data_IF_860240713873
#
_entry.id   IF_860240713873
#
_cell.length_a   1.000
_cell.length_b   1.000
_cell.length_c   1.000
_cell.angle_alpha   90.00
_cell.angle_beta   90.00
_cell.angle_gamma   90.00
#
_symmetry.space_group_name_H-M   'P 1'
#
loop_
_entity.id
_entity.type
_entity.pdbx_description
1 polymer ?
#
# COMPACT_ATOMS: atom_id res chain seq x y z
N UNK A 1 37.50 -39.43 -66.04
CA UNK A 1 35.73 -38.57 -65.74
C UNK A 1 35.73 -39.31 -64.17
N UNK A 2 35.61 -41.12 -64.15
CA UNK A 2 34.86 -41.74 -63.16
C UNK A 2 35.64 -41.45 -61.79
N UNK A 3 37.15 -40.59 -61.46
CA UNK A 3 37.78 -39.97 -60.50
C UNK A 3 37.15 -39.05 -59.91
N UNK A 4 37.22 -37.83 -60.90
CA UNK A 4 36.58 -37.04 -60.72
C UNK A 4 35.20 -36.29 -59.88
N UNK A 5 34.64 -37.64 -60.46
CA UNK A 5 32.74 -37.78 -60.04
C UNK A 5 32.73 -38.22 -58.70
N UNK A 6 33.57 -39.16 -58.45
CA UNK A 6 33.84 -39.91 -57.52
C UNK A 6 34.36 -38.59 -56.04
N UNK A 7 35.04 -37.73 -56.19
CA UNK A 7 35.91 -36.78 -55.35
C UNK A 7 34.91 -35.70 -55.22
N UNK A 8 34.27 -35.35 -55.85
CA UNK A 8 33.07 -33.88 -55.98
C UNK A 8 31.59 -34.80 -55.49
N UNK A 9 31.42 -36.34 -55.34
CA UNK A 9 30.46 -36.79 -54.63
C UNK A 9 30.84 -37.00 -52.91
N UNK A 10 32.24 -37.16 -52.81
CA UNK A 10 32.48 -37.01 -51.20
C UNK A 10 32.35 -35.88 -50.66
N UNK A 11 32.84 -34.97 -51.22
CA UNK A 11 32.78 -34.03 -50.84
C UNK A 11 31.38 -33.26 -50.63
N UNK A 12 30.74 -33.64 -51.62
CA UNK A 12 29.07 -33.11 -51.39
C UNK A 12 28.56 -34.07 -50.32
N UNK A 13 28.93 -35.12 -49.64
CA UNK A 13 28.70 -35.71 -48.73
C UNK A 13 29.02 -35.28 -47.37
N UNK A 14 30.24 -34.95 -47.55
CA UNK A 14 30.72 -34.44 -46.25
C UNK A 14 30.51 -32.50 -46.25
N UNK A 15 29.62 -32.19 -46.84
CA UNK A 15 29.38 -30.70 -46.84
C UNK A 15 27.62 -30.82 -45.69
N UNK A 16 27.21 -31.51 -45.94
CA UNK A 16 25.85 -31.67 -45.09
C UNK A 16 26.08 -32.07 -43.97
N UNK A 17 27.30 -32.54 -43.42
CA UNK A 17 27.58 -32.89 -41.84
C UNK A 17 27.90 -31.11 -41.10
N UNK A 18 27.86 -30.10 -41.87
CA UNK A 18 28.44 -29.20 -41.28
C UNK A 18 27.18 -28.24 -41.08
N UNK A 19 26.00 -28.74 -40.75
CA UNK A 19 25.13 -27.93 -40.47
C UNK A 19 24.05 -28.09 -39.45
N UNK A 20 24.41 -27.02 -38.52
CA UNK A 20 23.45 -27.14 -37.24
C UNK A 20 23.90 -27.39 -36.55
N UNK A 21 25.05 -26.80 -35.48
CA UNK A 21 25.16 -26.34 -34.12
C UNK A 21 23.67 -26.31 -33.89
N UNK A 22 23.05 -26.91 -32.97
CA UNK A 22 21.42 -26.49 -32.81
C UNK A 22 22.48 -25.42 -31.82
N UNK A 23 21.97 -24.28 -31.73
CA UNK A 23 21.86 -22.67 -31.08
C UNK A 23 21.53 -23.61 -29.94
N UNK A 24 22.19 -24.41 -28.77
CA UNK A 24 20.91 -24.03 -27.25
C UNK A 24 20.80 -22.83 -27.09
N UNK A 25 19.00 -22.99 -27.80
CA UNK A 25 18.37 -21.69 -27.13
C UNK A 25 18.70 -21.71 -25.57
N UNK A 26 19.41 -20.59 -25.01
CA UNK A 26 19.85 -20.41 -23.67
C UNK A 26 18.14 -20.69 -22.74
N UNK A 27 18.02 -21.90 -22.23
CA UNK A 27 16.99 -22.12 -21.48
C UNK A 27 16.46 -21.20 -20.81
N UNK A 28 15.29 -20.06 -21.40
CA UNK A 28 14.72 -19.07 -20.54
C UNK A 28 15.42 -19.37 -19.09
N UNK A 29 15.83 -18.18 -18.31
CA UNK A 29 16.25 -18.63 -16.96
C UNK A 29 14.76 -19.00 -16.17
N UNK A 30 13.97 -19.87 -15.18
CA UNK A 30 13.01 -20.26 -15.05
C UNK A 30 12.84 -20.18 -13.67
N UNK A 31 14.03 -19.18 -13.35
CA UNK A 31 13.98 -18.56 -12.06
C UNK A 31 12.73 -17.65 -11.52
N UNK A 32 11.56 -18.08 -10.80
CA UNK A 32 10.34 -17.40 -10.78
C UNK A 32 10.95 -15.60 -10.32
N UNK A 33 10.39 -15.06 -10.72
CA UNK A 33 10.65 -13.18 -10.48
C UNK A 33 8.93 -12.66 -9.81
N UNK A 34 9.15 -12.26 -9.06
CA UNK A 34 8.48 -11.07 -8.23
C UNK A 34 8.07 -9.66 -8.78
N UNK A 35 6.56 -9.52 -8.63
CA UNK A 35 6.00 -8.26 -9.25
C UNK A 35 5.34 -7.98 -8.20
N UNK A 36 5.07 -6.42 -7.59
CA UNK A 36 3.69 -6.00 -7.36
C UNK A 36 2.61 -6.18 -8.54
N UNK A 37 1.75 -6.25 -7.59
CA UNK A 37 0.12 -6.30 -8.57
C UNK A 37 0.00 -4.81 -9.40
N UNK A 38 -0.09 -4.35 -8.24
CA UNK A 38 -0.65 -2.39 -8.79
C UNK A 38 1.22 -1.34 -8.19
N UNK A 39 0.71 -0.85 -9.18
CA UNK A 39 2.00 0.40 -8.85
C UNK A 39 1.59 1.57 -8.02
N UNK A 40 0.24 1.92 -7.51
CA UNK A 40 -0.49 2.42 -6.71
C UNK A 40 -1.07 2.11 -5.98
N UNK A 41 -1.18 2.44 -4.56
CA UNK A 41 -2.23 1.59 -3.60
C UNK A 41 -2.41 2.80 -2.96
N UNK A 42 -3.84 3.36 -2.68
CA UNK A 42 -4.37 4.62 -1.69
C UNK A 42 -5.18 3.70 -1.07
N UNK A 43 -4.80 4.22 0.70
CA UNK A 43 -5.28 3.84 2.53
C UNK A 43 -5.97 5.28 2.37
N UNK A 44 -7.31 5.64 2.46
CA UNK A 44 -8.11 6.12 3.16
C UNK A 44 -8.65 5.89 4.18
N UNK A 45 -8.24 6.40 5.38
CA UNK A 45 -8.30 6.16 6.74
C UNK A 45 -9.78 7.48 6.86
N UNK A 46 -10.62 6.94 7.71
CA UNK A 46 -11.81 7.81 7.81
C UNK A 46 -12.32 7.58 9.61
N UNK A 47 -12.92 8.43 9.88
CA UNK A 47 -13.48 8.62 11.26
C UNK A 47 -13.74 7.36 11.88
N UNK A 48 -14.27 6.46 11.86
CA UNK A 48 -14.17 4.66 12.25
C UNK A 48 -13.14 4.70 12.81
N UNK A 49 -12.01 4.91 11.64
CA UNK A 49 -10.65 4.79 12.04
C UNK A 49 -10.04 5.52 12.86
N UNK A 50 -10.37 7.04 12.96
CA UNK A 50 -9.80 7.79 14.43
C UNK A 50 -10.48 7.40 15.69
N UNK A 51 -11.05 6.99 15.83
CA UNK A 51 -11.91 6.49 17.22
C UNK A 51 -11.82 5.04 17.68
N UNK A 52 -10.60 4.09 16.80
CA UNK A 52 -10.55 2.95 16.79
C UNK A 52 -8.83 3.16 17.89
N UNK A 53 -9.26 2.13 18.87
CA UNK A 53 -8.28 1.84 20.16
C UNK A 53 -7.11 1.71 19.62
N UNK A 54 -6.93 0.55 18.60
CA UNK A 54 -6.06 -0.02 17.99
C UNK A 54 -5.15 1.13 17.18
N UNK A 55 -3.50 1.56 17.53
CA UNK A 55 -2.35 2.85 17.22
C UNK A 55 -2.57 2.16 15.30
N UNK A 56 -2.62 0.96 15.24
CA UNK A 56 -2.47 0.48 13.63
C UNK A 56 -3.23 0.19 12.95
N UNK A 57 -4.03 0.73 11.42
CA UNK A 57 -4.72 0.10 10.25
C UNK A 57 -3.84 -1.22 9.89
N UNK A 58 -4.82 -2.21 9.43
CA UNK A 58 -4.54 -3.11 8.82
C UNK A 58 -4.82 -3.18 7.20
N UNK A 59 -3.55 -2.95 6.24
CA UNK A 59 -3.68 -2.94 4.69
C UNK A 59 -3.20 -4.22 4.56
N UNK A 60 -2.92 -4.26 3.03
CA UNK A 60 -2.58 -5.58 1.96
C UNK A 60 -1.93 -4.94 0.45
N UNK A 61 -1.09 -5.37 0.15
CA UNK A 61 -0.47 -5.85 -1.08
C UNK A 61 -1.00 -7.04 -1.76
N UNK A 62 -0.76 -7.27 -2.88
CA UNK A 62 -1.01 -8.60 -3.89
C UNK A 62 0.72 -8.28 -5.14
N UNK A 63 0.89 -9.48 -4.57
CA UNK A 63 2.16 -9.86 -5.31
C UNK A 63 1.54 -10.84 -6.25
N UNK A 64 2.63 -10.73 -7.43
CA UNK A 64 2.47 -11.37 -8.51
C UNK A 64 3.15 -12.15 -9.60
N UNK A 65 3.65 -13.60 -9.43
CA UNK A 65 5.20 -14.46 -10.35
C UNK A 65 4.84 -14.13 -11.52
N UNK A 66 5.78 -14.12 -12.03
CA UNK A 66 6.42 -14.02 -13.03
C UNK A 66 6.99 -15.28 -14.43
N UNK A 67 6.57 -15.64 -14.69
CA UNK A 67 7.05 -17.27 -14.90
C UNK A 67 6.09 -18.43 -15.01
N UNK A 68 6.01 -19.33 -14.33
CA UNK A 68 5.61 -21.04 -13.80
C UNK A 68 5.28 -20.67 -12.97
N UNK A 69 4.26 -21.48 -12.55
CA UNK A 69 3.82 -21.76 -10.73
C UNK A 69 4.99 -22.50 -10.24
N UNK A 70 4.75 -22.10 -8.96
CA UNK A 70 5.85 -22.85 -8.28
C UNK A 70 5.52 -23.76 -7.94
N UNK A 71 6.58 -24.73 -7.51
CA UNK A 71 6.09 -26.01 -7.24
C UNK A 71 6.77 -26.42 -6.07
N UNK A 72 6.91 -25.48 -4.94
CA UNK A 72 7.68 -25.36 -3.80
C UNK A 72 6.82 -23.71 -3.09
N UNK A 73 6.64 -23.25 -1.66
CA UNK A 73 6.79 -22.29 -1.16
C UNK A 73 8.03 -21.69 -1.27
N UNK A 74 7.63 -19.86 -1.29
CA UNK A 74 9.23 -19.44 -1.27
C UNK A 74 9.15 -18.18 -0.63
N UNK A 75 10.09 -17.91 0.16
CA UNK A 75 10.12 -16.35 0.65
C UNK A 75 10.94 -15.38 -0.29
N UNK A 76 9.80 -14.51 0.73
CA UNK A 76 10.37 -12.80 -0.09
C UNK A 76 10.23 -11.46 0.99
N UNK A 77 11.04 -10.39 1.18
CA UNK A 77 11.12 -9.58 1.75
C UNK A 77 10.68 -8.40 0.74
N UNK A 78 9.98 -7.60 2.10
CA UNK A 78 9.89 -5.99 1.55
C UNK A 78 10.45 -5.38 2.55
N UNK A 79 10.68 -3.88 1.79
CA UNK A 79 10.90 -2.81 2.88
C UNK A 79 10.54 -1.68 2.48
N UNK A 80 10.68 -0.34 3.25
CA UNK A 80 9.87 0.63 3.36
C UNK A 80 10.90 1.85 3.19
N UNK A 81 10.44 2.30 1.87
CA UNK A 81 11.96 3.65 1.64
C UNK A 81 10.73 4.77 1.34
N UNK A 82 11.42 5.71 1.51
CA UNK A 82 10.92 7.26 1.53
C UNK A 82 10.30 7.27 0.44
N UNK A 83 8.92 8.29 0.14
CA UNK A 83 9.00 8.46 -0.94
C UNK A 83 8.69 10.21 -1.49
N UNK A 84 9.66 11.00 -1.81
CA UNK A 84 9.94 12.71 -1.94
C UNK A 84 8.96 12.80 -2.37
N UNK A 85 7.84 12.27 -2.95
CA UNK A 85 6.81 13.42 -3.63
C UNK A 85 5.93 13.56 -2.44
N UNK A 86 5.70 13.05 -1.23
CA UNK A 86 5.21 13.32 -0.62
C UNK A 86 5.77 14.13 0.60
N UNK A 87 5.38 15.27 1.04
CA UNK A 87 5.95 15.76 2.50
C UNK A 87 6.19 14.95 3.72
N UNK A 88 5.43 14.31 4.12
CA UNK A 88 4.85 13.52 4.89
C UNK A 88 5.05 12.06 4.93
N UNK A 89 6.23 11.34 5.71
CA UNK A 89 6.44 9.93 5.61
C UNK A 89 5.09 9.41 6.18
N UNK A 90 5.26 8.03 5.95
CA UNK A 90 4.26 6.92 6.74
C UNK A 90 5.26 5.74 7.62
N UNK A 91 4.47 5.52 8.55
CA UNK A 91 5.07 4.03 9.28
C UNK A 91 4.69 3.13 8.93
N UNK A 92 4.89 2.19 8.47
CA UNK A 92 5.06 1.01 8.09
C UNK A 92 5.29 -0.40 8.50
N UNK A 93 4.32 -1.41 9.32
CA UNK A 93 5.12 -2.33 10.05
C UNK A 93 5.16 -3.69 9.01
N UNK A 94 6.12 -3.90 8.77
CA UNK A 94 6.14 -5.16 7.75
C UNK A 94 6.84 -6.16 8.57
N UNK A 95 6.28 -7.40 8.11
CA UNK A 95 6.67 -8.62 8.47
C UNK A 95 8.00 -8.46 8.35
N UNK A 96 9.03 -9.33 9.03
CA UNK A 96 10.84 -9.62 8.37
C UNK A 96 10.88 -10.70 7.58
N UNK A 97 9.44 -11.36 7.31
CA UNK A 97 9.44 -11.98 5.48
C UNK A 97 7.90 -12.06 5.39
N UNK A 98 7.63 -12.64 4.47
CA UNK A 98 6.46 -12.85 3.81
C UNK A 98 6.53 -14.17 2.72
N UNK A 99 5.62 -15.48 2.81
CA UNK A 99 6.02 -16.61 2.06
C UNK A 99 4.86 -16.88 1.47
N UNK A 100 5.46 -17.08 0.25
CA UNK A 100 4.28 -17.28 -0.76
C UNK A 100 3.74 -18.73 -1.16
N UNK A 101 2.39 -18.86 -0.86
CA UNK A 101 1.59 -20.57 -0.75
C UNK A 101 1.14 -20.94 -1.82
N UNK A 102 0.48 -19.65 -2.27
CA UNK A 102 -0.58 -19.93 -3.33
C UNK A 102 0.17 -20.79 -4.79
N UNK A 103 0.34 -21.96 -4.52
CA UNK A 103 0.85 -22.90 -5.81
C UNK A 103 -0.06 -22.81 -7.08
N UNK A 104 -1.27 -23.23 -7.21
CA UNK A 104 -1.97 -22.99 -8.12
C UNK A 104 -2.54 -21.75 -8.76
N UNK A 105 -1.74 -20.33 -8.15
CA UNK A 105 -2.01 -19.30 -9.25
C UNK A 105 -0.99 -18.39 -9.21
N UNK A 106 -0.79 -17.54 -9.47
CA UNK A 106 0.23 -16.82 -9.97
C UNK A 106 0.27 -15.00 -9.17
N UNK A 107 -1.21 -15.01 -8.22
CA UNK A 107 -1.52 -13.99 -7.62
C UNK A 107 -1.53 -14.18 -6.07
N UNK A 108 -0.93 -14.09 -4.55
CA UNK A 108 -1.45 -13.34 -3.93
C UNK A 108 -1.36 -12.80 -3.08
N UNK A 109 -2.26 -12.31 -2.03
CA UNK A 109 -2.73 -11.05 -1.26
C UNK A 109 -1.39 -11.66 0.33
N UNK A 110 -0.73 -10.18 0.99
CA UNK A 110 -0.24 -10.73 1.86
C UNK A 110 -0.37 -9.01 2.44
N UNK A 111 -0.55 -9.23 4.10
CA UNK A 111 -1.60 -8.23 5.19
C UNK A 111 0.05 -7.16 5.55
N UNK A 112 -0.08 -6.46 5.90
CA UNK A 112 0.49 -5.07 6.92
C UNK A 112 0.06 -4.71 7.91
N UNK A 113 0.97 -3.75 8.45
CA UNK A 113 0.09 -2.70 9.19
C UNK A 113 1.04 -1.58 9.41
N UNK A 114 0.08 -0.68 9.37
CA UNK A 114 0.25 1.17 8.86
C UNK A 114 0.01 1.62 10.19
N UNK A 115 0.85 2.34 10.87
CA UNK A 115 0.53 2.53 12.09
C UNK A 115 -0.09 4.62 11.88
N UNK A 116 -1.11 4.46 12.33
CA UNK A 116 -2.25 5.46 11.96
C UNK A 116 -1.62 7.04 12.12
N UNK A 117 -0.93 7.60 11.01
CA UNK A 117 -0.59 9.08 11.29
C UNK A 117 -1.70 9.81 12.36
N UNK A 118 -0.71 11.33 12.57
CA UNK A 118 -2.18 12.07 13.62
C UNK A 118 -2.50 13.03 12.53
N UNK A 119 -3.65 13.07 12.75
CA UNK A 119 -4.51 14.01 11.62
C UNK A 119 -3.87 15.57 12.15
N UNK A 120 -3.45 16.09 10.75
CA UNK A 120 -2.90 17.76 11.06
C UNK A 120 -3.57 18.18 10.32
N UNK A 121 -3.84 19.95 10.50
CA UNK A 121 -4.47 20.50 9.64
C UNK A 121 -3.46 20.98 8.26
N UNK A 122 -4.51 20.65 7.26
CA UNK A 122 -3.11 20.70 5.60
C UNK A 122 -2.94 19.80 5.78
N UNK A 123 -2.67 18.46 6.19
CA UNK A 123 -1.50 17.83 5.99
C UNK A 123 -1.63 15.89 5.94
N UNK A 124 -2.63 15.69 5.42
CA UNK A 124 -3.66 14.72 5.69
C UNK A 124 -3.05 13.50 4.66
N UNK A 125 -2.17 13.80 3.96
CA UNK A 125 -1.76 13.22 2.71
C UNK A 125 -0.21 12.67 2.85
N UNK A 126 0.03 11.23 3.07
CA UNK A 126 1.41 10.52 3.57
C UNK A 126 1.68 9.61 2.89
N UNK A 127 2.76 9.24 2.78
CA UNK A 127 3.05 8.27 0.97
C UNK A 127 4.58 7.58 1.47
N UNK A 128 4.71 6.29 1.15
CA UNK A 128 6.02 5.49 0.88
C UNK A 128 6.34 4.89 0.14
N UNK A 129 7.15 4.47 -0.74
CA UNK A 129 7.37 3.08 -1.45
C UNK A 129 7.67 1.68 -0.56
N UNK A 130 6.41 0.61 -1.10
CA UNK A 130 6.67 -0.32 -0.58
C UNK A 130 7.87 -1.17 -1.54
N UNK A 131 8.98 -1.82 -1.19
CA UNK A 131 10.16 -2.24 -2.51
C UNK A 131 10.34 -4.01 -2.05
N UNK A 132 10.20 -4.49 -3.01
CA UNK A 132 11.13 -5.92 -2.76
C UNK A 132 12.80 -5.66 -2.85
N UNK A 133 13.03 -6.29 -1.02
CA UNK A 133 14.18 -6.08 -0.69
C UNK A 133 15.34 -7.68 -1.48
N UNK A 134 15.83 -7.13 -2.21
CA UNK A 134 16.36 -8.67 -3.26
C UNK A 134 17.63 -8.61 -2.78
N UNK A 135 18.30 -7.71 -2.08
CA UNK A 135 19.27 -7.73 -1.19
C UNK A 135 19.49 -8.63 0.15
N UNK A 136 18.40 -8.80 0.48
CA UNK A 136 17.88 -9.64 1.77
C UNK A 136 18.13 -11.26 1.74
N UNK A 137 19.20 -11.83 2.81
CA UNK A 137 19.26 -13.37 1.97
C UNK A 137 17.89 -14.19 2.00
N UNK A 138 16.78 -13.49 3.02
CA UNK A 138 15.82 -14.28 2.90
C UNK A 138 14.88 -14.54 1.80
N UNK A 139 15.17 -13.28 0.86
CA UNK A 139 14.67 -13.40 -0.56
C UNK A 139 14.89 -14.50 -1.83
N UNK A 140 14.28 -15.63 -2.16
CA UNK A 140 14.47 -16.37 -2.99
C UNK A 140 13.45 -16.00 -4.43
N UNK A 141 13.63 -15.03 -4.81
CA UNK A 141 12.92 -14.69 -6.33
C UNK A 141 13.94 -13.92 -6.72
N UNK A 142 13.77 -13.59 -7.82
CA UNK A 142 14.93 -12.95 -8.79
C UNK A 142 13.72 -11.58 -9.08
N UNK A 143 14.25 -10.41 -9.58
CA UNK A 143 13.80 -8.97 -10.06
C UNK A 143 12.74 -9.41 -11.09
N UNK A 144 11.59 -8.86 -11.42
CA UNK A 144 10.51 -8.68 -12.24
C UNK A 144 10.98 -7.70 -13.15
N UNK A 145 9.97 -7.06 -13.27
CA UNK A 145 9.76 -5.95 -14.48
C UNK A 145 9.97 -4.60 -13.19
N UNK A 146 10.78 -3.56 -14.10
CA UNK A 146 11.66 -2.67 -13.36
C UNK A 146 10.36 -1.69 -12.49
N UNK A 147 9.42 -1.88 -13.08
CA UNK A 147 7.91 -0.64 -12.71
C UNK A 147 7.21 -1.17 -12.05
N UNK A 148 7.74 -2.67 -11.88
CA UNK A 148 6.59 -3.87 -10.43
C UNK A 148 7.38 -3.62 -9.20
N UNK A 149 8.71 -3.47 -9.04
CA UNK A 149 9.53 -3.83 -7.65
C UNK A 149 9.59 -3.07 -7.34
N UNK A 150 8.40 -2.37 -6.98
CA UNK A 150 8.05 -1.17 -6.09
C UNK A 150 6.50 -0.72 -6.18
N UNK A 151 5.81 -0.60 -4.86
CA UNK A 151 4.51 0.18 -5.09
C UNK A 151 4.46 1.40 -4.14
N UNK A 152 3.87 2.35 -4.76
CA UNK A 152 3.52 3.88 -4.05
C UNK A 152 2.25 3.62 -3.01
N UNK A 153 2.36 3.60 -1.88
CA UNK A 153 1.45 3.57 -0.53
C UNK A 153 1.16 5.05 0.09
N UNK A 154 -0.18 5.21 -0.65
CA UNK A 154 -0.42 6.65 -0.58
C UNK A 154 -1.55 6.31 1.15
N UNK A 155 -1.40 6.94 2.11
CA UNK A 155 -2.23 6.94 3.38
C UNK A 155 -2.93 8.56 3.16
N UNK A 156 -3.96 8.77 3.29
CA UNK A 156 -4.71 9.79 3.48
C UNK A 156 -6.18 9.78 4.52
N UNK A 157 -6.59 10.78 5.65
CA UNK A 157 -7.53 11.17 6.18
C UNK A 157 -8.84 11.86 5.23
N UNK A 158 -9.76 11.04 5.66
CA UNK A 158 -11.03 11.90 4.99
C UNK A 158 -12.07 11.79 6.56
N UNK A 159 -12.36 12.73 7.22
CA UNK A 159 -12.87 12.42 8.28
C UNK A 159 -14.02 13.07 7.99
N UNK A 160 -14.39 13.78 7.41
CA UNK A 160 -16.07 14.35 6.95
C UNK A 160 -17.13 13.46 7.24
N UNK A 161 -17.78 13.14 7.71
CA UNK A 161 -18.96 12.38 7.49
C UNK A 161 -20.20 12.60 6.33
N UNK A 162 -20.79 11.55 5.79
CA UNK A 162 -21.26 12.19 4.29
C UNK A 162 -22.37 13.57 4.62
N UNK A 163 -23.15 13.01 6.06
CA UNK A 163 -24.47 13.62 6.86
C UNK A 163 -23.90 14.51 7.52
N UNK A 164 -23.26 15.44 7.57
CA UNK A 164 -22.57 16.36 8.66
C UNK A 164 -24.04 17.34 8.80
N UNK A 165 -24.50 17.54 10.10
CA UNK A 165 -25.56 18.90 10.12
C UNK A 165 -25.10 20.23 10.66
N UNK A 166 -25.10 21.11 10.19
CA UNK A 166 -24.44 22.52 10.71
C UNK A 166 -25.05 22.71 11.93
N UNK A 167 -26.46 22.69 12.00
CA UNK A 167 -28.15 22.93 13.18
C UNK A 167 -27.62 22.88 14.28
N UNK A 168 -26.68 21.69 14.16
CA UNK A 168 -26.21 20.59 15.79
C UNK A 168 -24.69 21.11 16.14
N UNK A 169 -23.93 21.21 15.34
CA UNK A 169 -22.39 21.98 16.08
C UNK A 169 -21.54 23.44 15.04
N UNK A 170 -22.42 23.58 14.09
CA UNK A 170 -21.98 24.25 13.07
C UNK A 170 -21.21 24.22 12.13
N UNK A 171 -20.43 24.85 11.10
CA UNK A 171 -20.03 24.26 10.18
C UNK A 171 -18.75 23.40 10.23
N UNK A 172 -18.97 22.29 9.34
CA UNK A 172 -17.72 21.39 9.65
C UNK A 172 -16.46 21.44 9.64
N UNK A 173 -15.22 21.25 10.36
CA UNK A 173 -13.90 21.28 9.90
C UNK A 173 -12.95 20.40 11.02
N UNK A 174 -12.43 19.80 10.17
CA UNK A 174 -11.47 18.81 10.83
C UNK A 174 -11.26 18.70 12.25
N UNK A 175 -10.94 19.60 12.78
CA UNK A 175 -10.95 20.09 14.16
C UNK A 175 -11.71 19.84 15.13
N UNK A 176 -12.94 20.84 14.59
CA UNK A 176 -14.19 20.44 15.88
C UNK A 176 -14.76 18.95 15.29
N UNK A 177 -15.08 18.32 14.61
CA UNK A 177 -15.29 16.92 14.20
C UNK A 177 -14.33 15.84 15.60
N UNK A 178 -12.99 16.01 15.25
CA UNK A 178 -11.86 15.50 16.12
C UNK A 178 -12.18 15.89 18.03
N UNK A 179 -12.64 16.97 17.76
CA UNK A 179 -12.69 17.21 19.03
C UNK A 179 -14.01 16.64 19.65
N UNK A 180 -14.98 16.65 19.04
CA UNK A 180 -16.49 15.74 19.23
C UNK A 180 -15.65 14.05 19.59
N UNK A 181 -15.77 14.00 18.32
CA UNK A 181 -15.36 12.45 18.22
C UNK A 181 -14.16 11.87 19.56
N UNK A 182 -13.45 12.91 20.19
CA UNK A 182 -12.75 12.55 21.49
C UNK A 182 -13.17 12.59 22.72
N UNK A 183 -14.29 13.35 22.85
CA UNK A 183 -15.40 13.51 23.43
C UNK A 183 -16.64 12.31 23.74
N UNK A 184 -17.24 12.08 22.51
CA UNK A 184 -17.96 11.17 22.81
C UNK A 184 -16.96 9.53 22.20
N UNK A 185 -15.87 9.65 22.02
CA UNK A 185 -15.01 8.26 21.65
C UNK A 185 -16.35 7.48 20.75
N UNK A 186 -17.03 8.18 19.44
CA UNK A 186 -18.25 7.88 18.78
C UNK A 186 -17.77 8.68 17.37
N UNK A 187 -18.38 8.06 16.26
CA UNK A 187 -18.13 8.82 15.18
C UNK A 187 -19.58 9.55 14.77
N UNK A 188 -20.35 10.39 13.89
CA UNK A 188 -20.94 10.91 13.90
C UNK A 188 -22.25 9.99 13.39
N UNK A 189 -22.30 9.26 13.16
CA UNK A 189 -23.46 8.65 12.41
C UNK A 189 -24.16 7.63 13.52
N UNK A 190 -22.97 7.52 14.84
CA UNK A 190 -23.23 6.85 16.38
C UNK A 190 -23.82 7.82 17.37
N UNK A 191 -23.74 9.32 16.98
CA UNK A 191 -23.49 9.97 18.54
C UNK A 191 -25.96 9.94 18.79
N UNK A 192 -25.75 10.06 19.62
CA UNK A 192 -26.94 10.32 20.77
C UNK A 192 -27.60 11.49 21.33
N UNK A 193 -28.87 11.81 21.04
CA UNK A 193 -29.26 13.30 21.71
C UNK A 193 -28.24 13.57 23.09
N UNK A 194 -28.37 12.59 24.15
CA UNK A 194 -27.60 12.94 24.97
C UNK A 194 -25.81 13.53 25.34
N UNK A 195 -25.54 13.33 24.04
CA UNK A 195 -23.58 13.22 23.33
C UNK A 195 -23.50 14.68 22.57
N UNK A 196 -24.83 15.18 22.54
CA UNK A 196 -24.83 16.87 22.07
C UNK A 196 -24.14 17.54 23.06
N UNK A 197 -25.57 17.80 24.21
CA UNK A 197 -25.05 18.06 25.70
C UNK A 197 -23.63 17.92 25.94
N UNK A 198 -23.54 16.70 26.06
CA UNK A 198 -21.95 16.22 26.73
C UNK A 198 -21.03 16.88 26.02
N UNK A 199 -21.23 17.62 24.88
CA UNK A 199 -19.83 17.71 23.59
C UNK A 199 -20.17 19.48 24.24
N UNK A 200 -20.69 19.80 24.11
CA UNK A 200 -21.60 21.26 24.54
C UNK A 200 -20.66 21.69 25.99
N UNK A 201 -20.93 21.12 27.00
CA UNK A 201 -20.53 21.38 27.95
C UNK A 201 -19.01 20.76 27.99
N UNK A 202 -18.14 19.48 27.72
CA UNK A 202 -16.98 19.76 27.29
C UNK A 202 -16.04 20.90 26.08
N UNK A 203 -17.01 21.30 25.60
CA UNK A 203 -16.52 22.61 24.73
C UNK A 203 -16.15 23.82 25.77
N UNK A 204 -17.43 24.14 26.54
CA UNK A 204 -17.68 25.34 27.60
C UNK A 204 -16.49 25.48 28.43
N UNK A 205 -15.94 23.84 29.33
CA UNK A 205 -14.96 23.89 30.03
C UNK A 205 -13.37 23.86 28.99
N UNK A 206 -13.53 23.20 27.90
CA UNK A 206 -12.04 24.13 26.88
C UNK A 206 -11.85 25.36 26.72
N UNK A 207 -13.12 26.13 26.67
CA UNK A 207 -12.87 27.43 26.21
C UNK A 207 -12.91 28.25 27.45
N UNK A 208 -13.43 27.87 28.87
CA UNK A 208 -12.84 28.25 30.48
C UNK A 208 -11.45 27.84 30.87
N UNK A 209 -10.77 26.95 30.22
CA UNK A 209 -9.46 26.42 30.73
C UNK A 209 -8.87 27.33 29.59
N UNK A 210 -8.97 28.48 28.79
CA UNK A 210 -8.36 29.45 28.02
C UNK A 210 -7.56 28.74 26.91
N UNK A 211 -8.38 27.67 26.08
CA UNK A 211 -7.75 26.94 24.89
C UNK A 211 -8.27 27.98 24.10
N UNK A 212 -7.85 28.13 22.56
CA UNK A 212 -8.09 28.69 21.45
C UNK A 212 -9.44 28.02 21.04
N UNK A 213 -10.55 28.94 20.38
CA UNK A 213 -12.01 28.66 20.03
C UNK A 213 -11.65 27.40 18.35
N UNK A 214 -12.29 26.63 18.53
CA UNK A 214 -12.28 25.98 17.59
C UNK A 214 -13.44 25.93 15.83
N UNK A 215 -12.70 26.98 15.14
CA UNK A 215 -14.05 27.40 14.32
C UNK A 215 -14.39 26.18 13.37
N UNK A 216 -15.98 26.22 12.58
CA UNK A 216 -15.93 25.22 11.56
C UNK A 216 -15.83 26.64 10.26
N UNK A 217 -15.45 25.42 8.75
CA UNK A 217 -15.22 26.50 8.13
C UNK A 217 -15.82 27.68 7.34
N UNK A 218 -16.97 28.19 8.32
CA UNK A 218 -17.66 29.57 8.23
C UNK A 218 -16.97 30.34 9.19
N UNK A 219 -16.10 30.44 9.95
CA UNK A 219 -15.37 30.13 11.55
C UNK A 219 -16.61 30.77 12.45
N UNK A 220 -17.69 29.63 12.32
CA UNK A 220 -18.25 29.65 13.72
C UNK A 220 -17.80 28.58 14.43
N UNK A 221 -17.82 28.61 16.00
CA UNK A 221 -17.91 27.58 16.87
C UNK A 221 -19.56 26.79 17.38
N UNK A 222 -18.56 25.92 18.00
CA UNK A 222 -19.97 25.40 18.99
C UNK A 222 -20.17 26.17 19.40
N UNK A 223 -21.86 26.21 19.21
CA UNK A 223 -22.54 26.78 20.57
C UNK A 223 -23.25 26.41 21.55
N UNK A 224 -22.52 26.46 22.93
CA UNK A 224 -22.65 26.49 24.14
C UNK A 224 -23.71 26.89 25.37
N UNK A 225 -24.17 27.93 24.88
CA UNK A 225 -25.16 28.78 25.69
C UNK A 225 -26.71 27.89 25.67
#
# INVERSE_FOLDING_TARGET
MKRIISFVLVILVCGIYVGCSENEIDLYDQTPRINFYVNTHVRTLVDTDYVKKEPYAIDSFTVRIQGDLLKENRDFCVKVTPNRDYQNSIDVLLESKYTYTELDTVCQVFYYKINRPKVESGRNVYGCYLEFDLDNPLHQFDKGLVEKNQEVLNVRWELKPDEWEDWVFGSYSDNKYMFIMNVCQRVWDDLEDEDVDKVKQAYKEYIEAGNPPIPGEDGDEIDYE
#
